data_IF_748748058264
#
_entry.id   IF_748748058264
#
_cell.length_a   1.000
_cell.length_b   1.000
_cell.length_c   1.000
_cell.angle_alpha   90.00
_cell.angle_beta   90.00
_cell.angle_gamma   90.00
#
_symmetry.space_group_name_H-M   'P 1'
#
loop_
_entity.id
_entity.type
_entity.pdbx_description
1 polymer ?
#
# COMPACT_ATOMS: atom_id res chain seq x y z
N UNK A 1 29.10 7.62 6.21
CA UNK A 1 27.42 6.54 6.26
C UNK A 1 27.26 5.86 7.31
N UNK A 2 26.48 6.16 7.96
CA UNK A 2 26.53 5.82 9.59
C UNK A 2 24.88 4.52 9.12
N UNK A 3 25.46 3.29 9.23
CA UNK A 3 24.40 2.04 9.73
C UNK A 3 23.26 1.94 10.84
N UNK A 4 22.36 2.14 10.54
CA UNK A 4 21.46 2.96 11.78
C UNK A 4 20.96 1.28 12.53
N UNK A 5 21.52 1.54 13.63
CA UNK A 5 21.46 0.27 14.21
C UNK A 5 20.35 -0.25 14.62
N UNK A 6 19.78 -1.66 13.98
CA UNK A 6 18.58 -2.37 13.72
C UNK A 6 17.64 -2.56 15.21
N UNK A 7 18.71 -2.45 16.03
CA UNK A 7 17.65 -2.44 17.62
C UNK A 7 17.09 -1.06 18.11
N UNK A 8 17.34 -0.03 17.46
CA UNK A 8 16.81 1.39 18.09
C UNK A 8 15.48 1.49 17.19
N UNK A 9 14.64 0.95 16.65
CA UNK A 9 13.42 1.60 15.88
C UNK A 9 12.23 0.98 16.66
N UNK A 10 11.84 2.36 16.98
CA UNK A 10 10.62 2.10 17.37
C UNK A 10 9.44 1.75 16.85
N UNK A 11 8.44 0.90 17.72
CA UNK A 11 7.57 0.21 17.10
C UNK A 11 6.71 0.96 16.67
N UNK A 12 6.13 1.30 14.80
CA UNK A 12 5.38 1.76 14.61
C UNK A 12 4.49 1.08 14.14
N UNK A 13 2.58 1.36 14.53
CA UNK A 13 1.48 1.03 13.70
C UNK A 13 1.91 1.44 12.05
N UNK A 14 1.65 0.29 11.20
CA UNK A 14 1.20 0.64 9.81
C UNK A 14 -0.02 0.59 9.42
N UNK A 15 -0.50 1.74 9.07
CA UNK A 15 -2.32 2.14 8.88
C UNK A 15 -3.01 0.42 7.62
N UNK A 16 -2.20 0.52 6.76
CA UNK A 16 -2.32 -0.32 5.66
C UNK A 16 -2.15 -1.92 6.21
N UNK A 17 -1.97 -2.23 7.80
CA UNK A 17 -2.59 -3.53 8.32
C UNK A 17 -4.40 -3.79 8.93
N UNK A 18 -4.70 -2.57 9.13
CA UNK A 18 -6.44 -2.45 9.09
C UNK A 18 -6.93 -3.00 7.10
N UNK A 19 -6.27 -3.02 6.17
CA UNK A 19 -6.83 -3.24 4.91
C UNK A 19 -7.00 -5.01 5.11
N UNK A 20 -5.74 -5.45 5.82
CA UNK A 20 -5.70 -7.02 5.92
C UNK A 20 -6.85 -7.88 6.59
N UNK A 21 -7.24 -8.85 5.31
CA UNK A 21 -8.45 -9.94 6.33
C UNK A 21 -8.52 -10.25 8.08
N UNK A 22 -7.15 -10.41 8.43
CA UNK A 22 -7.04 -11.18 9.59
C UNK A 22 -6.40 -10.24 10.11
N UNK A 23 -5.89 -8.73 9.89
CA UNK A 23 -5.97 -8.04 11.45
C UNK A 23 -6.99 -7.77 12.61
N UNK A 24 -7.93 -7.48 12.26
CA UNK A 24 -9.14 -7.81 13.09
C UNK A 24 -8.89 -8.64 13.69
N UNK A 25 -9.01 -9.85 13.48
CA UNK A 25 -9.13 -11.08 14.06
C UNK A 25 -7.83 -11.43 15.27
N UNK A 26 -6.82 -11.10 14.49
CA UNK A 26 -5.70 -11.13 15.72
C UNK A 26 -5.32 -9.92 16.17
N UNK A 27 -5.78 -9.01 16.58
CA UNK A 27 -6.26 -8.00 17.82
C UNK A 27 -7.32 -8.33 18.69
N UNK A 28 -8.06 -9.02 18.31
CA UNK A 28 -9.24 -9.68 19.15
C UNK A 28 -8.92 -10.96 20.18
N UNK A 29 -8.34 -11.82 19.43
CA UNK A 29 -7.50 -12.66 19.90
C UNK A 29 -6.43 -12.42 20.64
N UNK A 30 -5.97 -11.67 20.43
CA UNK A 30 -4.28 -10.70 21.16
C UNK A 30 -4.77 -10.28 22.79
N UNK A 31 -5.65 -9.47 22.50
CA UNK A 31 -6.12 -8.64 23.56
C UNK A 31 -6.50 -9.29 24.95
N UNK A 32 -6.06 -9.35 25.92
CA UNK A 32 -6.77 -9.90 26.91
C UNK A 32 -7.20 -8.81 27.99
N UNK A 33 -8.48 -9.08 28.23
CA UNK A 33 -9.13 -8.02 28.85
C UNK A 33 -8.95 -7.74 30.86
N UNK A 34 -8.35 -8.92 31.13
CA UNK A 34 -7.69 -9.33 32.35
C UNK A 34 -6.80 -8.40 33.13
N UNK A 35 -6.04 -7.98 31.45
CA UNK A 35 -4.47 -7.17 32.28
C UNK A 35 -5.10 -5.69 31.99
N UNK A 36 -3.75 -5.25 33.11
CA UNK A 36 -3.73 -3.94 32.39
C UNK A 36 -3.54 -2.94 31.35
N UNK A 37 -4.33 -1.94 30.55
CA UNK A 37 -4.19 -1.52 29.38
C UNK A 37 -2.53 -1.44 29.12
N UNK A 38 -1.37 -1.25 29.60
CA UNK A 38 -0.38 -0.28 29.58
C UNK A 38 0.45 -2.34 29.17
N UNK A 39 -0.07 -3.32 30.36
CA UNK A 39 0.75 -4.70 29.32
C UNK A 39 0.20 -5.21 28.58
N UNK A 40 -1.41 -5.09 27.91
CA UNK A 40 -2.00 -5.41 27.19
C UNK A 40 -1.27 -4.94 25.72
N UNK A 41 -0.82 -3.32 25.72
CA UNK A 41 -0.60 -3.23 24.62
C UNK A 41 0.87 -3.93 24.50
N UNK A 42 2.04 -4.16 25.65
CA UNK A 42 3.19 -4.27 25.13
C UNK A 42 3.28 -5.65 24.49
N UNK A 43 2.21 -6.54 25.14
CA UNK A 43 2.16 -7.86 24.52
C UNK A 43 1.49 -7.64 23.13
N UNK A 44 0.53 -7.44 22.94
CA UNK A 44 -0.51 -6.45 21.51
C UNK A 44 1.07 -6.24 20.89
N UNK A 45 1.86 -5.43 21.04
CA UNK A 45 3.31 -5.08 20.30
C UNK A 45 3.88 -6.19 19.48
N UNK A 46 4.56 -7.19 20.96
CA UNK A 46 5.12 -8.29 20.69
C UNK A 46 4.61 -9.05 19.39
N UNK A 47 3.22 -9.20 19.37
CA UNK A 47 2.07 -10.31 18.27
C UNK A 47 2.79 -9.38 17.43
N UNK A 48 1.98 -7.85 17.31
CA UNK A 48 1.97 -7.10 16.06
C UNK A 48 3.34 -7.26 15.05
N UNK A 49 4.19 -7.11 15.64
CA UNK A 49 5.76 -7.56 15.34
C UNK A 49 5.99 -8.62 14.75
N UNK A 50 5.57 -9.36 15.09
CA UNK A 50 5.78 -10.98 15.00
C UNK A 50 5.32 -11.12 13.41
N UNK A 51 4.00 -10.98 13.61
CA UNK A 51 2.85 -11.43 12.52
C UNK A 51 3.06 -10.34 11.15
N UNK A 52 3.35 -8.78 11.41
CA UNK A 52 4.23 -7.83 10.70
C UNK A 52 5.05 -8.50 9.62
N UNK A 53 6.23 -9.41 10.07
CA UNK A 53 7.25 -9.88 9.50
C UNK A 53 7.13 -11.42 9.21
N UNK A 54 5.89 -11.86 9.52
CA UNK A 54 5.62 -13.31 8.82
C UNK A 54 4.18 -13.44 7.58
N UNK A 55 3.22 -12.38 8.13
CA UNK A 55 2.28 -12.41 7.73
C UNK A 55 1.68 -11.36 6.68
N UNK A 56 2.00 -9.97 7.31
CA UNK A 56 2.07 -9.34 6.12
C UNK A 56 2.93 -9.07 5.09
N UNK A 57 4.37 -8.85 5.68
CA UNK A 57 5.24 -9.09 5.20
C UNK A 57 5.84 -7.79 4.25
N UNK A 58 6.54 -7.84 3.54
CA UNK A 58 7.10 -6.40 2.62
C UNK A 58 6.28 -6.36 1.50
N UNK A 59 5.29 -5.14 1.73
CA UNK A 59 4.57 -4.88 0.81
C UNK A 59 4.97 -4.78 -0.74
N UNK A 60 6.78 -3.86 -1.25
CA UNK A 60 6.97 -3.72 -1.63
C UNK A 60 7.46 -4.87 -2.51
N UNK A 61 7.83 -6.23 -1.80
CA UNK A 61 8.09 -7.43 -2.66
C UNK A 61 7.01 -8.34 -2.79
N UNK A 62 5.92 -7.85 -2.72
CA UNK A 62 5.10 -8.14 -3.16
C UNK A 62 4.74 -7.83 -4.06
N UNK A 63 4.37 -6.33 -4.39
CA UNK A 63 4.03 -6.22 -5.05
C UNK A 63 4.91 -6.39 -6.53
N UNK A 64 6.44 -6.25 -6.51
CA UNK A 64 7.56 -6.62 -7.36
C UNK A 64 7.20 -8.16 -7.57
N UNK A 65 6.52 -8.80 -6.92
CA UNK A 65 6.47 -10.65 -7.49
C UNK A 65 5.13 -10.30 -8.42
N UNK A 66 3.81 -9.77 -7.94
CA UNK A 66 2.80 -9.36 -8.52
C UNK A 66 2.68 -8.99 -10.06
N UNK A 67 3.71 -7.93 -10.05
CA UNK A 67 4.41 -7.55 -11.68
C UNK A 67 5.05 -8.38 -12.03
N UNK A 68 5.54 -9.58 -11.92
CA UNK A 68 6.43 -10.18 -12.75
C UNK A 68 5.73 -11.85 -12.73
N UNK A 69 4.42 -11.99 -11.85
CA UNK A 69 3.58 -12.59 -12.39
C UNK A 69 2.45 -12.14 -13.30
N UNK A 70 1.97 -10.74 -13.25
CA UNK A 70 1.25 -10.10 -14.48
C UNK A 70 2.04 -10.40 -16.09
N UNK A 71 3.31 -9.77 -15.99
CA UNK A 71 4.08 -9.44 -16.82
C UNK A 71 4.20 -11.29 -17.71
N UNK A 72 4.42 -12.35 -16.80
CA UNK A 72 4.57 -13.60 -17.27
C UNK A 72 3.16 -14.47 -17.52
N UNK A 73 1.87 -13.64 -17.10
CA UNK A 73 -0.10 -13.73 -18.18
C UNK A 73 0.30 -13.35 -19.38
N UNK A 74 0.76 -11.85 -19.27
CA UNK A 74 0.58 -11.22 -20.38
C UNK A 74 1.63 -11.42 -21.58
N UNK A 75 2.65 -12.06 -21.28
CA UNK A 75 3.24 -13.14 -22.48
C UNK A 75 3.09 -14.46 -22.89
N UNK A 76 2.42 -14.57 -21.90
CA UNK A 76 1.49 -15.98 -22.31
C UNK A 76 0.43 -15.60 -23.41
N UNK A 77 -0.73 -14.45 -22.68
CA UNK A 77 -1.74 -13.84 -23.40
C UNK A 77 -1.57 -13.51 -25.38
N UNK A 78 -0.31 -12.85 -25.02
CA UNK A 78 0.30 -12.73 -26.73
C UNK A 78 0.65 -13.92 -27.40
N UNK A 79 0.22 -15.03 -27.09
CA UNK A 79 0.84 -16.61 -27.42
C UNK A 79 -0.42 -16.85 -28.02
N UNK A 80 -0.92 -17.25 -26.86
CA UNK A 80 -2.36 -17.65 -27.13
C UNK A 80 -3.08 -16.99 -26.17
N UNK A 81 -4.24 -16.64 -26.62
CA UNK A 81 -5.67 -16.38 -25.71
C UNK A 81 -6.40 -16.77 -25.22
N UNK A 82 -6.50 -17.34 -23.55
CA UNK A 82 -7.94 -18.33 -23.09
C UNK A 82 -8.38 -17.74 -22.36
N UNK A 83 -9.06 -18.27 -21.96
CA UNK A 83 -10.31 -17.65 -20.76
C UNK A 83 -9.58 -17.59 -19.73
N UNK A 84 -9.21 -18.66 -19.17
CA UNK A 84 -8.38 -19.29 -18.62
C UNK A 84 -7.19 -18.51 -18.09
N UNK A 85 -6.25 -17.98 -18.96
CA UNK A 85 -5.14 -16.48 -18.65
C UNK A 85 -5.74 -15.15 -18.78
N UNK A 86 -7.30 -15.15 -19.26
CA UNK A 86 -7.72 -13.27 -19.13
C UNK A 86 -8.53 -13.65 -17.68
N UNK A 87 -8.90 -14.93 -17.30
CA UNK A 87 -9.52 -14.89 -15.73
C UNK A 87 -8.26 -14.76 -14.66
N UNK A 88 -7.32 -15.47 -15.25
CA UNK A 88 -5.64 -15.34 -14.06
C UNK A 88 -5.36 -13.77 -14.16
N UNK A 89 -5.38 -12.87 -15.43
CA UNK A 89 -4.66 -11.82 -15.13
C UNK A 89 -5.97 -10.77 -14.60
N UNK A 90 -7.10 -11.07 -14.76
CA UNK A 90 -8.11 -10.41 -13.91
C UNK A 90 -7.60 -10.49 -12.59
N UNK A 91 -7.56 -11.98 -12.23
CA UNK A 91 -7.29 -11.94 -10.53
C UNK A 91 -6.18 -11.38 -9.90
N UNK A 92 -5.21 -11.19 -10.56
CA UNK A 92 -3.75 -10.77 -10.39
C UNK A 92 -3.62 -9.19 -10.68
N UNK A 93 -4.57 -8.05 -11.40
CA UNK A 93 -4.56 -7.26 -11.26
C UNK A 93 -5.83 -6.50 -9.90
N UNK A 94 -6.44 -6.98 -9.40
CA UNK A 94 -7.35 -6.95 -8.30
C UNK A 94 -6.51 -6.80 -7.39
N UNK A 95 -5.56 -8.10 -7.18
CA UNK A 95 -4.92 -8.06 -6.47
C UNK A 95 -3.28 -6.85 -5.68
N UNK A 96 -3.28 -6.76 -7.39
CA UNK A 96 -2.27 -5.60 -7.36
C UNK A 96 -2.81 -4.01 -6.94
N UNK A 97 -3.93 -3.56 -7.12
CA UNK A 97 -4.64 -2.93 -7.20
C UNK A 97 -4.75 -2.62 -5.28
N UNK A 98 -5.07 -3.91 -4.33
CA UNK A 98 -4.73 -3.97 -3.14
C UNK A 98 -3.40 -3.80 -2.65
N UNK A 99 -2.85 -4.04 -3.36
CA UNK A 99 -1.43 -3.92 -2.90
C UNK A 99 -0.66 -2.28 -2.84
N UNK A 100 -1.39 -1.48 -3.96
CA UNK A 100 -1.34 -0.13 -4.44
C UNK A 100 -2.18 0.62 -3.37
N UNK A 101 -2.76 0.34 -2.89
CA UNK A 101 -3.83 0.84 -1.45
C UNK A 101 -3.06 0.92 -0.47
N UNK A 102 -2.95 -0.58 -0.37
CA UNK A 102 -2.04 -0.80 1.26
C UNK A 102 -0.39 0.48 0.96
N UNK A 103 0.24 0.62 0.18
CA UNK A 103 1.55 0.96 -0.34
C UNK A 103 1.02 2.86 -0.29
N UNK A 104 0.25 3.25 -0.71
CA UNK A 104 -0.59 4.24 -0.73
C UNK A 104 -0.87 5.10 0.59
N UNK A 105 -1.56 4.02 1.47
CA UNK A 105 -1.84 4.27 3.30
C UNK A 105 -0.33 4.31 3.67
N UNK A 106 0.37 3.50 3.59
CA UNK A 106 2.18 3.47 3.71
C UNK A 106 2.53 4.51 3.66
N UNK A 107 2.30 5.22 2.48
CA UNK A 107 3.13 6.41 2.02
C UNK A 107 2.60 7.80 2.40
N UNK A 108 1.01 7.58 2.73
CA UNK A 108 -0.06 9.24 3.24
C UNK A 108 0.31 8.74 4.91
N UNK A 109 0.58 8.04 5.49
CA UNK A 109 1.03 7.80 6.59
C UNK A 109 2.37 8.36 7.34
N UNK A 110 3.60 8.25 6.15
CA UNK A 110 5.09 8.59 6.26
C UNK A 110 4.91 10.23 6.33
N UNK A 111 4.16 10.44 4.68
CA UNK A 111 3.99 11.62 4.69
C UNK A 111 3.75 12.97 5.44
N UNK A 112 2.42 12.59 6.54
CA UNK A 112 1.62 12.66 7.64
C UNK A 112 3.26 12.71 8.48
N UNK A 113 3.63 12.00 9.18
CA UNK A 113 4.52 12.00 9.88
C UNK A 113 5.97 12.53 10.09
N UNK A 114 6.32 12.86 8.48
CA UNK A 114 6.82 14.08 8.01
C UNK A 114 6.89 15.07 8.35
N UNK A 115 5.31 15.51 7.84
CA UNK A 115 4.98 16.84 7.89
C UNK A 115 4.84 16.85 9.38
N UNK A 116 4.46 16.38 10.05
CA UNK A 116 4.31 16.95 11.66
C UNK A 116 5.88 16.65 12.51
N UNK A 117 6.47 16.27 11.84
CA UNK A 117 8.06 16.60 11.89
C UNK A 117 8.56 17.59 11.38
N UNK A 118 8.55 17.71 10.70
CA UNK A 118 9.05 18.96 10.04
C UNK A 118 8.64 20.63 9.78
N UNK A 119 6.99 20.13 10.14
CA UNK A 119 6.65 21.79 10.34
C UNK A 119 5.58 22.29 8.75
N UNK A 120 5.61 23.46 8.76
CA UNK A 120 5.52 24.34 7.49
C UNK A 120 6.26 24.67 6.61
N UNK A 121 7.99 24.05 7.20
CA UNK A 121 8.79 24.39 6.45
C UNK A 121 8.89 23.64 5.04
N UNK A 122 8.77 24.54 4.09
CA UNK A 122 9.04 24.35 2.83
C UNK A 122 10.02 23.64 2.12
N UNK A 123 9.50 21.78 2.72
CA UNK A 123 10.67 21.09 1.89
C UNK A 123 10.56 20.04 1.08
N UNK A 124 11.19 20.10 0.20
CA UNK A 124 11.25 19.14 -1.24
C UNK A 124 10.19 18.31 -1.27
N UNK A 125 9.84 17.50 -0.05
CA UNK A 125 8.81 17.01 0.55
C UNK A 125 7.26 16.94 0.09
N UNK A 126 7.02 18.20 0.35
CA UNK A 126 5.96 19.16 0.41
C UNK A 126 5.68 19.31 -1.67
N UNK A 127 6.55 19.62 -1.71
CA UNK A 127 6.45 19.92 -3.25
C UNK A 127 6.28 18.51 -3.92
N UNK A 128 6.91 17.54 -3.58
CA UNK A 128 7.54 15.75 -4.30
C UNK A 128 5.77 15.23 -3.76
N UNK A 129 4.71 15.27 -3.25
CA UNK A 129 3.86 15.15 -2.55
C UNK A 129 2.57 16.15 -3.22
N UNK A 130 2.63 17.26 -3.52
CA UNK A 130 2.15 17.90 -4.04
C UNK A 130 1.90 17.59 -5.95
N UNK A 131 3.54 17.24 -6.50
CA UNK A 131 3.27 16.57 -7.73
C UNK A 131 2.94 15.23 -7.66
N UNK A 132 2.97 14.52 -6.94
CA UNK A 132 2.01 13.08 -6.90
C UNK A 132 0.70 13.22 -7.24
N UNK A 133 0.21 14.35 -6.35
CA UNK A 133 -1.11 14.31 -6.46
C UNK A 133 -1.72 15.37 -7.21
N UNK A 134 -0.82 15.72 -7.64
CA UNK A 134 -1.23 16.35 -9.27
C UNK A 134 -1.59 15.51 -10.47
N UNK A 135 -0.34 14.54 -10.35
CA UNK A 135 -0.34 13.19 -11.39
C UNK A 135 -1.57 12.84 -11.22
N UNK A 136 -1.98 12.34 -9.95
CA UNK A 136 -3.18 11.40 -9.23
C UNK A 136 -4.42 12.31 -9.46
N UNK A 137 -4.78 13.18 -9.59
CA UNK A 137 -5.64 14.39 -9.92
C UNK A 137 -5.49 14.41 -11.62
N UNK A 138 -4.65 14.46 -12.26
CA UNK A 138 -4.68 14.08 -13.79
C UNK A 138 -6.07 13.47 -14.40
N UNK A 139 -7.30 14.16 -14.38
CA UNK A 139 -7.84 13.43 -15.64
C UNK A 139 -7.40 13.75 -16.72
N UNK A 140 -6.79 12.91 -17.51
CA UNK A 140 -6.65 12.79 -18.62
C UNK A 140 -7.64 12.41 -19.93
N UNK A 141 -9.16 12.20 -19.86
CA UNK A 141 -9.86 12.36 -20.68
C UNK A 141 -11.50 12.49 -20.27
N UNK A 142 -11.85 13.22 -20.57
CA UNK A 142 -13.78 13.10 -20.16
C UNK A 142 -14.63 12.40 -21.02
N UNK A 143 -15.87 11.71 -20.54
CA UNK A 143 -16.51 11.35 -20.96
C UNK A 143 -18.00 12.19 -21.47
N UNK A 144 -18.13 11.98 -22.94
CA UNK A 144 -19.46 13.21 -22.80
C UNK A 144 -20.59 11.74 -22.58
N UNK A 145 -22.25 12.75 -22.61
CA UNK A 145 -23.40 12.11 -21.99
C UNK A 145 -23.98 11.11 -23.44
N UNK A 146 -23.18 11.06 -24.60
CA UNK A 146 -23.08 10.14 -25.23
C UNK A 146 -21.75 8.76 -25.84
N UNK A 147 -20.91 8.51 -24.87
CA UNK A 147 -20.34 7.69 -24.67
C UNK A 147 -18.89 8.03 -25.56
N UNK A 148 -18.74 9.19 -25.55
CA UNK A 148 -17.17 9.93 -26.66
C UNK A 148 -16.44 9.93 -25.31
N UNK A 149 -15.03 9.91 -25.89
CA UNK A 149 -13.82 10.07 -25.21
C UNK A 149 -13.92 11.26 -25.37
N UNK A 150 -13.43 12.87 -25.14
CA UNK A 150 -12.97 13.54 -25.61
C UNK A 150 -11.56 13.98 -24.67
N UNK A 151 -10.39 14.01 -25.84
CA UNK A 151 -9.57 14.48 -25.61
C UNK A 151 -9.08 15.99 -25.81
N UNK A 152 -8.44 16.77 -24.78
CA UNK A 152 -8.28 18.12 -25.16
C UNK A 152 -7.21 18.08 -25.69
N UNK A 153 -6.96 18.23 -27.14
CA UNK A 153 -6.11 18.12 -28.29
C UNK A 153 -6.67 19.59 -29.00
N UNK A 154 -6.08 21.09 -29.02
CA UNK A 154 -6.45 21.75 -29.95
C UNK A 154 -5.64 23.16 -29.18
N UNK A 155 -4.55 23.11 -29.26
CA UNK A 155 -3.67 24.37 -28.88
C UNK A 155 -2.33 24.15 -29.81
#
# INVERSE_FOLDING_TARGET
MTRGNAGRRPFRFEAAWLKHSDFKQLVLTSWKGDISTPKALDSLRIILKKWNREVFGDVQKRKEKLLDDIKRVQDSLERVQTDALLAREMVLLREFDSILEQEEMIWFQKSREKHIALGDRNTSFFHTSTVIRRRRNKIDMLKDDADNWVTEDQS
#
